data_IF_116327799847
#
_entry.id   IF_116327799847
#
_cell.length_a   1.000
_cell.length_b   1.000
_cell.length_c   1.000
_cell.angle_alpha   90.00
_cell.angle_beta   90.00
_cell.angle_gamma   90.00
#
_symmetry.space_group_name_H-M   'P 1'
#
loop_
_entity.id
_entity.type
_entity.pdbx_description
1 polymer ?
#
# COMPACT_ATOMS: atom_id res chain seq x y z
N UNK A 1 26.01 30.37 23.48
CA UNK A 1 25.19 28.60 22.70
C UNK A 1 24.25 27.73 22.88
N UNK A 2 24.07 27.73 24.33
CA UNK A 2 22.70 26.91 24.98
C UNK A 2 21.50 27.66 24.72
N UNK A 3 21.32 28.91 24.93
CA UNK A 3 20.86 29.87 24.81
C UNK A 3 19.78 29.62 23.49
N UNK A 4 20.81 29.55 22.49
CA UNK A 4 19.86 29.58 20.96
C UNK A 4 18.75 28.57 20.66
N UNK A 5 19.68 27.06 21.54
CA UNK A 5 18.47 26.28 21.47
C UNK A 5 17.63 26.44 22.37
N UNK A 6 17.32 27.02 23.39
CA UNK A 6 16.31 26.98 24.15
C UNK A 6 15.20 27.52 23.45
N UNK A 7 15.54 29.13 22.49
CA UNK A 7 14.59 29.70 21.93
C UNK A 7 14.03 28.82 20.61
N UNK A 8 14.62 28.02 19.93
CA UNK A 8 14.55 27.17 18.73
C UNK A 8 13.21 26.09 19.52
N UNK A 9 13.65 25.79 20.60
CA UNK A 9 12.61 24.57 21.06
C UNK A 9 11.39 25.18 22.02
N UNK A 10 11.10 26.00 22.55
CA UNK A 10 10.25 27.35 22.81
C UNK A 10 9.37 27.54 21.53
N UNK A 11 10.01 27.93 20.42
CA UNK A 11 9.25 28.46 19.05
C UNK A 11 8.55 27.21 18.72
N UNK A 12 9.48 25.93 18.33
CA UNK A 12 8.44 24.98 18.08
C UNK A 12 7.33 24.42 18.63
N UNK A 13 7.65 24.49 20.50
CA UNK A 13 6.79 24.44 21.04
C UNK A 13 5.99 25.20 21.62
N UNK A 14 5.75 26.17 21.04
CA UNK A 14 4.37 27.48 21.00
C UNK A 14 3.76 27.13 19.46
N UNK A 15 4.23 26.91 18.28
CA UNK A 15 3.79 26.46 17.45
C UNK A 15 2.62 24.97 17.24
N UNK A 16 3.42 24.35 18.27
CA UNK A 16 2.60 23.08 18.24
C UNK A 16 1.42 23.31 19.24
N UNK A 17 1.70 23.99 20.28
CA UNK A 17 0.43 24.73 20.72
C UNK A 17 -0.81 25.42 20.62
N UNK A 18 -0.32 26.52 19.49
CA UNK A 18 -1.31 27.03 18.96
C UNK A 18 -2.60 26.25 17.87
N UNK A 19 -1.59 25.37 17.45
CA UNK A 19 -1.90 24.17 16.76
C UNK A 19 -2.98 23.26 17.51
N UNK A 20 -2.87 23.08 18.63
CA UNK A 20 -3.55 22.04 19.70
C UNK A 20 -4.58 22.70 20.51
N UNK A 21 -4.42 23.94 20.03
CA UNK A 21 -6.13 25.20 20.37
C UNK A 21 -7.10 24.26 19.86
N UNK A 22 -8.33 23.65 21.29
CA UNK A 22 -9.37 22.74 20.62
C UNK A 22 -10.50 24.00 19.91
N UNK A 23 -11.20 23.36 19.36
CA UNK A 23 -12.53 24.88 18.85
C UNK A 23 -13.25 24.85 19.31
N UNK A 24 -13.14 26.33 20.23
CA UNK A 24 -13.53 26.61 21.84
C UNK A 24 -15.62 26.66 21.22
N UNK A 25 -16.16 26.67 22.19
CA UNK A 25 -17.55 26.14 22.05
C UNK A 25 -18.29 27.33 21.18
N UNK A 26 -17.68 28.23 21.13
CA UNK A 26 -18.14 29.51 20.41
C UNK A 26 -17.93 29.18 18.24
N UNK A 27 -17.38 27.79 18.05
CA UNK A 27 -17.19 27.79 16.56
C UNK A 27 -18.66 26.70 16.46
N UNK A 28 -19.22 26.26 17.65
CA UNK A 28 -20.28 25.10 17.94
C UNK A 28 -21.29 26.18 17.33
N UNK A 29 -21.60 27.48 18.36
CA UNK A 29 -22.50 28.36 18.21
C UNK A 29 -22.65 29.28 16.62
N UNK A 30 -20.94 29.29 16.25
CA UNK A 30 -20.75 30.26 15.07
C UNK A 30 -21.60 28.96 14.11
N UNK A 31 -21.30 27.84 13.67
CA UNK A 31 -22.05 26.72 12.54
C UNK A 31 -23.36 26.22 12.81
N UNK A 32 -24.03 27.08 13.49
CA UNK A 32 -25.34 27.22 13.81
C UNK A 32 -26.08 28.65 13.07
N UNK A 33 -25.11 29.58 12.89
CA UNK A 33 -25.17 30.91 12.20
C UNK A 33 -24.91 31.08 11.11
N UNK A 34 -23.70 30.22 10.49
CA UNK A 34 -23.49 30.22 9.14
C UNK A 34 -23.78 29.96 8.27
N UNK A 35 -24.17 30.30 7.19
CA UNK A 35 -24.17 29.76 5.46
C UNK A 35 -23.42 29.22 4.97
N UNK A 36 -23.69 27.82 4.46
CA UNK A 36 -22.29 27.08 3.98
C UNK A 36 -21.16 27.96 3.15
N UNK A 37 -20.05 27.87 3.35
CA UNK A 37 -18.94 28.09 2.73
C UNK A 37 -18.41 26.67 2.19
N UNK A 38 -19.14 26.93 0.23
CA UNK A 38 -18.11 26.50 -0.51
C UNK A 38 -16.71 27.01 -0.47
N UNK A 39 -15.53 25.90 -1.02
CA UNK A 39 -14.56 26.28 -1.05
C UNK A 39 -13.50 26.82 0.07
N UNK A 40 -12.20 25.48 -0.06
CA UNK A 40 -10.81 25.44 0.01
C UNK A 40 -10.89 23.83 0.20
N UNK A 41 -11.31 22.97 -0.60
CA UNK A 41 -10.69 21.35 -0.39
C UNK A 41 -10.32 21.25 -1.91
N UNK A 42 -9.08 21.95 -2.31
CA UNK A 42 -8.50 21.33 -3.87
C UNK A 42 -7.44 20.78 -3.64
N UNK A 43 -6.64 20.89 -2.45
CA UNK A 43 -5.21 20.75 -2.87
C UNK A 43 -5.32 19.29 -1.99
N UNK A 44 -5.98 18.75 -0.70
CA UNK A 44 -5.62 17.58 0.08
C UNK A 44 -6.57 16.56 -0.12
N UNK A 45 -7.67 16.64 -1.51
CA UNK A 45 -8.20 15.57 -1.04
C UNK A 45 -8.15 14.14 -1.86
N UNK A 46 -6.55 14.65 -2.95
CA UNK A 46 -6.43 14.13 -4.47
C UNK A 46 -5.36 12.98 -4.05
N UNK A 47 -4.30 12.60 -2.78
CA UNK A 47 -3.46 11.48 -2.43
C UNK A 47 -3.33 10.89 -1.09
N UNK A 48 -4.45 10.83 -0.82
CA UNK A 48 -5.15 10.13 0.31
C UNK A 48 -6.07 9.01 0.58
N UNK A 49 -7.33 9.56 0.02
CA UNK A 49 -8.64 9.16 -0.37
C UNK A 49 -8.53 7.49 -0.74
N UNK A 50 -7.66 7.50 -2.15
CA UNK A 50 -8.05 6.43 -3.00
C UNK A 50 -7.03 5.45 -2.46
N UNK A 51 -6.14 5.23 -1.86
CA UNK A 51 -4.89 4.35 -1.75
C UNK A 51 -5.55 3.48 0.21
N UNK A 52 -6.27 4.59 1.25
CA UNK A 52 -7.05 4.34 1.92
C UNK A 52 -8.11 2.90 1.65
N UNK A 53 -9.07 3.50 0.48
CA UNK A 53 -10.48 2.72 0.19
C UNK A 53 -9.71 1.23 -0.46
N UNK A 54 -8.38 1.35 -1.11
CA UNK A 54 -8.06 -0.24 -1.05
C UNK A 54 -7.13 -0.65 -0.71
N UNK A 55 -7.12 -0.30 0.40
CA UNK A 55 -6.10 -1.53 1.60
C UNK A 55 -6.79 -2.15 2.59
N UNK A 56 -7.79 -2.14 2.74
CA UNK A 56 -8.64 -3.72 3.58
C UNK A 56 -8.30 -3.39 4.97
N UNK A 57 -8.57 -2.50 5.07
CA UNK A 57 -8.30 -2.24 6.84
C UNK A 57 -9.42 -1.77 7.59
N UNK A 58 -10.01 -0.96 6.48
CA UNK A 58 -11.47 -0.12 7.37
C UNK A 58 -11.03 1.13 7.70
N UNK A 59 -9.70 1.45 7.82
CA UNK A 59 -9.25 2.37 8.80
C UNK A 59 -10.09 4.03 8.19
N UNK A 60 -11.02 4.25 8.63
CA UNK A 60 -11.14 5.89 8.74
C UNK A 60 -9.41 7.02 8.49
N UNK A 61 -9.99 8.29 7.62
CA UNK A 61 -9.89 9.18 7.80
C UNK A 61 -8.86 9.38 8.76
N UNK A 62 -9.73 9.30 9.87
CA UNK A 62 -9.45 9.68 11.58
C UNK A 62 -8.66 8.66 12.01
N UNK A 63 -8.38 7.49 11.69
CA UNK A 63 -7.39 6.62 12.37
C UNK A 63 -6.02 6.90 11.62
N UNK A 64 -5.96 7.02 10.16
CA UNK A 64 -4.67 7.61 9.69
C UNK A 64 -3.80 8.91 10.08
N UNK A 65 -4.51 9.70 10.47
CA UNK A 65 -4.57 10.92 10.80
C UNK A 65 -4.25 10.84 12.56
N UNK A 66 -4.57 9.84 13.62
CA UNK A 66 -4.23 9.02 14.50
C UNK A 66 -2.82 8.93 14.44
N UNK A 67 -2.96 7.52 14.02
CA UNK A 67 -1.56 7.23 13.69
C UNK A 67 -0.24 8.37 13.03
N UNK A 68 -0.54 9.14 11.98
CA UNK A 68 0.13 9.90 11.98
C UNK A 68 0.92 11.20 12.88
N UNK A 69 -0.20 11.88 13.98
CA UNK A 69 -0.15 12.82 15.25
C UNK A 69 0.40 11.76 16.32
N UNK A 70 0.34 10.21 16.54
CA UNK A 70 0.89 9.40 17.43
C UNK A 70 2.52 8.90 17.14
N UNK A 71 2.76 9.30 15.50
CA UNK A 71 4.48 8.89 14.99
C UNK A 71 5.15 9.84 15.16
N UNK A 72 4.29 11.07 14.84
CA UNK A 72 4.91 12.39 15.09
C UNK A 72 5.26 12.69 16.76
N UNK A 73 4.09 12.59 17.59
CA UNK A 73 4.26 12.51 18.97
C UNK A 73 5.64 11.51 19.15
N UNK A 74 5.44 10.64 19.23
CA UNK A 74 6.72 9.78 19.63
C UNK A 74 8.33 10.08 18.88
N UNK A 75 8.42 10.69 17.45
CA UNK A 75 9.30 10.81 16.98
C UNK A 75 9.62 12.09 17.62
N UNK A 76 8.77 13.52 18.08
CA UNK A 76 9.06 14.30 18.74
C UNK A 76 9.90 13.84 20.37
N UNK A 77 9.29 12.69 21.17
CA UNK A 77 9.81 12.51 22.19
C UNK A 77 10.70 11.38 22.07
N UNK A 78 10.93 10.75 20.92
CA UNK A 78 12.30 10.59 21.06
C UNK A 78 13.51 11.15 20.74
N UNK A 79 13.21 12.45 19.96
CA UNK A 79 14.24 13.14 20.21
C UNK A 79 14.73 13.95 20.74
N UNK A 80 13.33 14.17 21.58
CA UNK A 80 13.53 15.05 23.02
C UNK A 80 14.34 14.08 23.99
N UNK A 81 14.18 12.56 24.08
CA UNK A 81 14.87 12.23 25.19
C UNK A 81 16.35 11.67 24.75
N UNK A 82 16.40 11.68 23.44
CA UNK A 82 17.88 11.53 22.86
C UNK A 82 18.63 12.67 22.56
N UNK A 83 18.30 13.72 22.55
CA UNK A 83 18.52 15.06 22.90
C UNK A 83 19.22 15.61 24.05
N UNK A 84 18.57 14.69 24.72
CA UNK A 84 19.02 15.03 26.57
C UNK A 84 20.01 14.64 26.97
N UNK A 85 20.44 12.92 26.17
CA UNK A 85 21.38 12.16 26.64
C UNK A 85 22.33 12.04 25.85
N UNK A 86 22.77 12.58 24.82
CA UNK A 86 24.13 12.63 23.76
C UNK A 86 23.87 13.93 23.14
N UNK A 87 24.59 14.97 22.78
CA UNK A 87 25.12 15.64 21.91
C UNK A 87 25.47 15.53 20.74
N UNK A 88 24.03 14.84 20.37
CA UNK A 88 24.24 14.81 18.53
C UNK A 88 23.49 16.27 18.11
N UNK A 89 24.66 16.31 17.04
CA UNK A 89 24.04 17.25 16.39
C UNK A 89 22.98 17.90 16.10
N UNK A 90 22.81 18.63 15.01
CA UNK A 90 21.61 19.27 14.96
C UNK A 90 21.07 18.41 13.70
N UNK A 91 21.82 17.38 12.90
CA UNK A 91 21.55 16.57 11.47
C UNK A 91 20.63 15.31 12.12
N UNK A 92 21.04 15.13 13.20
CA UNK A 92 20.36 13.66 13.61
C UNK A 92 19.04 14.22 14.13
N UNK A 93 18.30 15.31 14.47
CA UNK A 93 17.09 15.36 15.14
C UNK A 93 16.03 15.51 13.71
N UNK A 94 17.03 16.73 12.79
CA UNK A 94 16.62 16.70 11.35
C UNK A 94 16.25 15.33 10.70
N UNK A 95 17.11 14.11 10.60
CA UNK A 95 16.90 13.27 10.42
C UNK A 95 15.65 12.04 10.68
N UNK A 96 16.02 12.04 12.37
CA UNK A 96 14.67 11.43 12.94
C UNK A 96 12.94 12.55 12.78
N UNK A 97 13.29 13.74 13.03
CA UNK A 97 11.80 14.19 12.68
C UNK A 97 11.47 14.19 11.02
N UNK A 98 11.91 14.07 10.20
CA UNK A 98 11.97 13.42 8.70
C UNK A 98 11.20 11.90 8.49
N UNK A 99 12.20 10.93 9.22
CA UNK A 99 12.35 9.88 9.44
C UNK A 99 10.36 9.83 10.18
N UNK A 100 10.07 10.02 11.24
CA UNK A 100 8.80 9.85 11.65
C UNK A 100 7.23 10.73 11.12
N UNK A 101 8.36 11.55 9.85
CA UNK A 101 6.78 11.86 9.20
C UNK A 101 6.82 10.98 7.88
N UNK A 102 8.01 10.58 7.63
CA UNK A 102 7.79 9.33 6.11
C UNK A 102 7.37 8.11 6.73
N UNK A 103 7.81 7.55 7.45
CA UNK A 103 7.54 6.06 8.45
C UNK A 103 6.43 5.43 8.17
N UNK A 104 4.87 6.60 8.57
CA UNK A 104 3.62 5.96 8.79
C UNK A 104 2.75 5.73 6.80
N UNK A 105 3.82 7.21 6.21
CA UNK A 105 3.52 7.25 4.43
C UNK A 105 3.91 6.08 4.05
N UNK A 106 4.99 5.68 4.16
CA UNK A 106 5.33 4.25 4.05
C UNK A 106 4.70 2.69 4.37
N UNK A 107 4.58 2.54 5.78
CA UNK A 107 3.77 1.49 5.93
C UNK A 107 2.34 1.61 5.56
N UNK A 108 1.64 2.87 5.12
CA UNK A 108 0.37 2.56 4.36
C UNK A 108 0.47 2.08 3.53
N UNK A 109 1.56 2.67 2.16
CA UNK A 109 1.95 2.14 1.38
C UNK A 109 2.17 0.75 0.84
N UNK A 110 3.19 0.45 2.19
CA UNK A 110 3.40 -0.79 1.73
C UNK A 110 2.26 -1.91 2.47
N UNK A 111 1.32 -1.38 3.27
CA UNK A 111 -0.04 -2.34 3.65
C UNK A 111 -1.06 -2.42 2.60
N UNK A 112 -1.13 -1.13 1.35
CA UNK A 112 -1.96 -0.81 0.34
C UNK A 112 -1.43 -1.99 -0.39
N UNK A 113 0.19 -2.19 -0.62
CA UNK A 113 0.57 -3.18 -1.68
C UNK A 113 0.35 -4.45 -1.45
N UNK A 114 0.92 -4.52 -0.19
CA UNK A 114 0.31 -6.24 0.05
C UNK A 114 -1.56 -6.38 -0.14
N UNK A 115 -2.21 -5.70 0.09
CA UNK A 115 -3.69 -6.08 0.03
C UNK A 115 -4.02 -6.06 -1.13
N UNK A 116 -3.19 -5.34 -2.05
CA UNK A 116 -3.45 -5.34 -3.70
C UNK A 116 -3.25 -6.77 -4.37
N UNK A 117 -2.19 -6.87 -3.62
CA UNK A 117 -1.23 -8.33 -4.12
C UNK A 117 -2.17 -9.73 -4.17
N UNK A 118 -3.00 -9.53 -2.68
CA UNK A 118 -3.40 -10.31 -1.99
C UNK A 118 -5.01 -10.58 -2.62
N UNK A 119 -5.30 -9.38 -2.97
CA UNK A 119 -6.84 -9.46 -3.60
C UNK A 119 -7.01 -10.28 -5.41
N UNK A 120 -5.26 -9.75 -5.91
CA UNK A 120 -5.08 -10.08 -7.26
C UNK A 120 -5.26 -12.32 -7.23
N UNK A 121 -4.45 -12.41 -6.31
CA UNK A 121 -4.10 -14.31 -6.13
C UNK A 121 -5.58 -14.24 -5.45
N UNK A 122 -6.17 -13.64 -4.61
CA UNK A 122 -8.03 -14.35 -4.29
C UNK A 122 -8.67 -14.14 -5.71
N UNK A 123 -8.64 -13.23 -6.76
CA UNK A 123 -9.17 -13.34 -7.73
C UNK A 123 -9.19 -14.74 -9.11
N UNK A 124 -7.68 -14.73 -9.03
CA UNK A 124 -7.18 -15.94 -9.68
C UNK A 124 -7.80 -17.12 -9.49
N UNK A 125 -7.85 -17.45 -7.61
CA UNK A 125 -8.73 -18.12 -7.00
C UNK A 125 -10.13 -18.42 -7.15
N UNK A 126 -10.92 -17.53 -7.01
CA UNK A 126 -11.89 -17.03 -7.51
C UNK A 126 -12.87 -17.49 -8.67
N UNK A 127 -11.93 -17.55 -9.88
CA UNK A 127 -11.97 -17.77 -11.05
C UNK A 127 -12.12 -19.43 -11.66
N UNK A 128 -11.05 -19.97 -11.02
CA UNK A 128 -10.12 -21.28 -10.49
C UNK A 128 -11.54 -21.92 -10.44
N UNK A 129 -12.30 -21.71 -8.96
CA UNK A 129 -13.14 -22.27 -7.97
C UNK A 129 -14.82 -22.05 -9.23
N UNK A 130 -14.74 -20.92 -9.37
CA UNK A 130 -16.08 -20.72 -10.22
C UNK A 130 -15.97 -21.47 -11.81
N UNK A 131 -14.40 -21.97 -12.19
CA UNK A 131 -14.51 -22.67 -13.34
C UNK A 131 -14.68 -23.86 -13.26
N UNK A 132 -14.44 -24.34 -11.96
CA UNK A 132 -14.50 -26.08 -11.81
C UNK A 132 -15.98 -26.23 -11.09
N UNK A 133 -16.90 -25.09 -10.97
CA UNK A 133 -17.98 -25.17 -10.66
C UNK A 133 -19.24 -25.28 -11.65
N UNK A 134 -18.73 -24.65 -12.43
CA UNK A 134 -19.22 -23.83 -13.62
C UNK A 134 -19.39 -25.06 -14.94
N UNK A 135 -17.92 -26.18 -14.81
CA UNK A 135 -17.49 -26.90 -15.27
C UNK A 135 -18.81 -28.63 -14.51
N UNK A 136 -19.08 -28.51 -13.79
CA UNK A 136 -19.97 -29.04 -12.94
C UNK A 136 -21.56 -29.42 -13.56
N UNK A 137 -21.41 -28.46 -14.50
CA UNK A 137 -23.39 -27.65 -14.63
C UNK A 137 -23.60 -27.45 -13.98
N UNK A 138 -23.19 -26.69 -12.66
CA UNK A 138 -23.93 -25.36 -12.26
C UNK A 138 -24.06 -24.31 -13.23
N UNK A 139 -24.93 -23.38 -12.92
CA UNK A 139 -25.14 -21.73 -13.62
C UNK A 139 -23.58 -20.84 -12.90
N UNK A 140 -23.19 -19.75 -13.69
CA UNK A 140 -22.23 -19.20 -12.82
C UNK A 140 -22.43 -18.14 -11.81
N UNK A 141 -23.96 -17.83 -12.12
CA UNK A 141 -24.10 -16.97 -10.87
C UNK A 141 -24.67 -17.92 -9.50
N UNK A 142 -24.78 -19.21 -9.42
CA UNK A 142 -24.62 -20.04 -8.38
C UNK A 142 -23.59 -20.78 -7.83
N UNK A 143 -22.54 -20.61 -8.69
CA UNK A 143 -21.31 -21.10 -8.73
C UNK A 143 -20.35 -19.64 -7.76
N UNK A 144 -21.17 -18.91 -8.07
CA UNK A 144 -20.40 -17.33 -7.59
C UNK A 144 -20.99 -17.04 -6.37
N UNK A 145 -22.20 -17.14 -5.97
CA UNK A 145 -22.56 -17.41 -4.88
C UNK A 145 -21.90 -18.38 -3.70
N UNK A 146 -22.00 -19.38 -4.30
CA UNK A 146 -20.77 -20.99 -3.26
C UNK A 146 -19.50 -20.45 -3.12
N UNK A 147 -19.25 -19.57 -3.84
CA UNK A 147 -17.24 -19.02 -3.73
C UNK A 147 -17.44 -18.08 -2.47
N UNK A 148 -18.85 -17.48 -2.97
CA UNK A 148 -18.95 -16.11 -1.90
C UNK A 148 -19.11 -16.52 -0.61
N UNK A 149 -20.02 -17.85 -0.18
CA UNK A 149 -19.85 -18.63 1.10
C UNK A 149 -18.53 -19.34 1.90
N UNK A 150 -17.70 -19.44 0.37
CA UNK A 150 -16.50 -19.86 1.02
C UNK A 150 -15.58 -19.10 1.21
N UNK A 151 -15.68 -18.20 0.79
CA UNK A 151 -14.43 -17.00 0.85
C UNK A 151 -12.81 -17.53 0.07
N UNK A 152 -12.37 -16.86 -0.61
CA UNK A 152 -11.45 -16.91 -1.32
C UNK A 152 -9.84 -16.09 -0.84
N UNK A 153 -10.00 -15.93 0.02
CA UNK A 153 -9.17 -15.83 1.37
C UNK A 153 -8.72 -14.29 0.78
N UNK A 154 -9.06 -13.30 0.69
CA UNK A 154 -8.93 -12.00 0.48
C UNK A 154 -10.13 -11.29 0.90
N UNK A 155 -9.74 -9.93 1.71
CA UNK A 155 -10.85 -9.47 2.73
C UNK A 155 -11.35 -8.49 1.56
N UNK A 156 -10.68 -8.07 0.70
CA UNK A 156 -11.36 -7.21 0.12
C UNK A 156 -12.48 -7.71 -1.08
N UNK A 157 -11.97 -8.88 -1.36
CA UNK A 157 -12.95 -9.37 -2.57
C UNK A 157 -13.80 -10.37 -1.86
N UNK A 158 -13.29 -10.39 -0.58
CA UNK A 158 -14.83 -11.45 -0.08
C UNK A 158 -15.91 -10.58 0.68
N UNK A 159 -15.24 -9.30 0.87
CA UNK A 159 -16.23 -8.16 1.18
C UNK A 159 -17.10 -7.89 -0.15
N UNK A 160 -16.61 -7.43 -1.29
CA UNK A 160 -16.96 -7.24 -2.18
C UNK A 160 -17.90 -8.38 -2.97
N UNK A 161 -17.98 -9.22 -2.96
CA UNK A 161 -18.46 -11.03 -3.28
C UNK A 161 -19.76 -11.14 -2.83
N UNK A 162 -19.92 -10.86 -1.04
CA UNK A 162 -20.47 -10.94 -0.52
C UNK A 162 -21.63 -9.97 -0.96
N UNK A 163 -21.25 -8.70 -0.74
CA UNK A 163 -22.29 -7.39 -0.89
C UNK A 163 -22.93 -7.45 -2.10
N UNK A 164 -22.10 -7.99 -2.99
CA UNK A 164 -22.91 -8.63 -4.57
C UNK A 164 -23.58 -9.97 -4.27
N UNK A 165 -23.39 -10.51 -3.48
CA UNK A 165 -24.52 -11.67 -3.66
C UNK A 165 -25.49 -11.64 -2.49
N UNK A 166 -25.14 -10.14 -1.56
CA UNK A 166 -26.34 -9.98 -0.51
C UNK A 166 -27.55 -9.12 -1.89
N UNK A 167 -26.87 -8.14 -2.70
CA UNK A 167 -27.49 -7.37 -3.43
C UNK A 167 -28.54 -8.70 -4.84
N UNK A 168 -27.84 -9.54 -5.11
CA UNK A 168 -28.25 -10.33 -5.85
C UNK A 168 -29.73 -11.15 -5.38
N UNK A 169 -29.32 -11.43 -3.82
CA UNK A 169 -30.68 -11.96 -2.92
C UNK A 169 -31.72 -11.27 -3.21
N UNK A 170 -31.59 -9.67 -3.10
CA UNK A 170 -32.20 -8.53 -3.29
C UNK A 170 -32.53 -8.23 -4.45
N UNK A 171 -32.37 -9.30 -5.50
CA UNK A 171 -33.09 -8.77 -6.86
C UNK A 171 -32.48 -8.35 -7.68
N UNK A 172 -31.27 -7.49 -7.48
CA UNK A 172 -30.30 -7.17 -8.44
C UNK A 172 -29.27 -8.11 -9.48
N UNK A 173 -29.04 -7.83 -10.55
CA UNK A 173 -28.13 -8.25 -11.32
C UNK A 173 -26.71 -9.11 -10.62
N UNK A 174 -26.04 -9.86 -10.73
CA UNK A 174 -25.32 -10.38 -9.98
C UNK A 174 -23.79 -9.47 -10.42
N UNK A 175 -23.84 -9.62 -11.78
CA UNK A 175 -22.64 -9.51 -12.58
C UNK A 175 -22.49 -7.70 -12.25
N UNK A 176 -23.79 -7.06 -12.53
CA UNK A 176 -23.63 -5.63 -12.33
C UNK A 176 -22.91 -5.32 -11.21
N UNK A 177 -23.95 -5.59 -9.67
CA UNK A 177 -23.55 -5.55 -9.06
C UNK A 177 -22.22 -6.03 -8.22
N UNK A 178 -21.59 -7.04 -8.89
CA UNK A 178 -20.08 -7.21 -8.98
C UNK A 178 -19.11 -6.48 -8.84
N UNK A 179 -19.40 -6.02 -10.53
CA UNK A 179 -18.67 -4.67 -11.10
C UNK A 179 -19.19 -3.40 -10.49
N UNK A 180 -20.01 -3.48 -9.58
CA UNK A 180 -20.14 -1.62 -9.08
C UNK A 180 -19.38 -2.00 -7.82
N UNK A 181 -19.49 -3.14 -6.59
CA UNK A 181 -18.61 -3.76 -5.83
C UNK A 181 -17.35 -3.78 -5.85
N UNK A 182 -17.21 -3.87 -6.77
CA UNK A 182 -15.50 -4.31 -6.93
C UNK A 182 -14.88 -3.03 -7.66
N UNK A 183 -15.50 -2.52 -8.09
CA UNK A 183 -15.11 -0.68 -8.50
C UNK A 183 -15.38 -0.04 -7.10
N UNK A 184 -15.97 0.43 -6.55
CA UNK A 184 -16.36 0.98 -5.34
C UNK A 184 -15.21 0.51 -4.49
N UNK A 185 -14.56 -0.69 -3.96
CA UNK A 185 -13.47 -1.28 -3.50
C UNK A 185 -12.23 -0.81 -3.85
N UNK A 186 -11.98 -0.74 -5.56
CA UNK A 186 -11.08 -0.20 -6.19
C UNK A 186 -10.35 -1.37 -6.54
N UNK A 187 -10.96 -2.83 -7.02
CA UNK A 187 -10.57 -3.62 -7.89
C UNK A 187 -10.72 -3.56 -8.83
N UNK A 188 -10.05 -2.65 -9.70
CA UNK A 188 -10.45 -2.58 -11.44
C UNK A 188 -10.31 -3.69 -12.09
N UNK A 189 -9.67 -5.04 -11.89
CA UNK A 189 -9.72 -6.21 -12.28
C UNK A 189 -10.68 -7.38 -12.09
N UNK A 190 -11.24 -7.34 -10.85
CA UNK A 190 -12.37 -8.02 -10.22
C UNK A 190 -13.92 -7.20 -11.37
N UNK A 191 -13.67 -5.95 -11.42
CA UNK A 191 -14.91 -5.11 -12.03
C UNK A 191 -15.11 -5.14 -13.71
N UNK A 192 -13.60 -5.26 -14.17
CA UNK A 192 -13.95 -5.72 -15.20
C UNK A 192 -14.28 -7.24 -16.13
N UNK A 193 -13.85 -8.10 -14.93
CA UNK A 193 -13.81 -9.33 -15.37
C UNK A 193 -16.04 -10.02 -15.21
N UNK A 194 -16.42 -9.03 -14.30
CA UNK A 194 -17.32 -8.71 -14.27
C UNK A 194 -18.51 -8.54 -15.42
N UNK A 195 -18.07 -7.58 -15.90
CA UNK A 195 -18.69 -7.07 -17.03
C UNK A 195 -18.42 -7.84 -18.18
N UNK A 196 -17.52 -8.25 -18.39
CA UNK A 196 -17.30 -9.44 -19.60
C UNK A 196 -18.05 -10.92 -19.05
N UNK A 197 -18.40 -11.16 -17.98
CA UNK A 197 -19.01 -11.83 -17.51
C UNK A 197 -20.74 -12.03 -18.45
N UNK A 198 -21.03 -10.27 -17.98
CA UNK A 198 -22.18 -9.74 -18.06
C UNK A 198 -22.49 -10.33 -19.99
N UNK A 199 -21.55 -9.19 -20.48
CA UNK A 199 -21.36 -9.77 -21.94
C UNK A 199 -21.57 -10.91 -22.26
N UNK A 200 -20.92 -12.20 -21.91
CA UNK A 200 -20.71 -13.40 -22.45
C UNK A 200 -21.99 -14.03 -22.18
N UNK A 201 -22.60 -13.69 -21.13
CA UNK A 201 -23.70 -14.20 -20.68
C UNK A 201 -24.80 -13.89 -21.46
N UNK A 202 -24.97 -12.84 -22.36
CA UNK A 202 -25.94 -11.98 -23.15
C UNK A 202 -25.70 -12.08 -24.08
N UNK A 203 -24.56 -12.97 -24.82
CA UNK A 203 -24.39 -13.20 -26.05
C UNK A 203 -24.58 -14.56 -26.59
N UNK A 204 -24.96 -15.27 -25.35
CA UNK A 204 -25.01 -16.89 -25.22
C UNK A 204 -24.21 -18.32 -25.57
N UNK A 205 -22.76 -16.94 -25.66
CA UNK A 205 -21.25 -18.09 -26.20
C UNK A 205 -21.46 -18.47 -24.44
N UNK A 206 -21.01 -20.16 -24.74
CA UNK A 206 -20.47 -20.42 -23.31
C UNK A 206 -19.61 -19.66 -22.22
N UNK A 207 -20.09 -19.33 -21.06
CA UNK A 207 -19.04 -18.43 -20.10
C UNK A 207 -18.01 -19.26 -19.98
N UNK A 208 -17.84 -20.49 -20.07
CA UNK A 208 -16.46 -21.34 -19.99
C UNK A 208 -15.45 -20.94 -20.86
N UNK A 209 -15.68 -20.96 -22.01
CA UNK A 209 -14.50 -20.15 -23.16
C UNK A 209 -13.73 -18.90 -22.67
N UNK A 210 -14.87 -17.86 -21.87
CA UNK A 210 -14.12 -16.78 -21.37
C UNK A 210 -13.09 -16.76 -20.04
N UNK A 211 -13.98 -18.28 -19.13
CA UNK A 211 -13.41 -18.49 -18.05
C UNK A 211 -11.70 -19.14 -18.39
N UNK A 212 -11.87 -19.93 -19.39
CA UNK A 212 -10.71 -20.39 -19.98
C UNK A 212 -9.53 -19.77 -20.58
N UNK A 213 -10.51 -18.57 -21.27
CA UNK A 213 -9.52 -17.62 -21.92
C UNK A 213 -8.65 -16.50 -20.73
N UNK A 214 -9.49 -16.35 -19.77
CA UNK A 214 -9.16 -15.34 -18.44
C UNK A 214 -8.38 -16.24 -17.66
N UNK A 215 -8.18 -17.74 -17.31
CA UNK A 215 -7.56 -18.42 -16.75
C UNK A 215 -5.57 -18.68 -17.25
N UNK A 216 -6.10 -18.52 -18.52
CA UNK A 216 -5.13 -18.86 -19.14
C UNK A 216 -3.76 -17.81 -18.89
N UNK A 217 -4.44 -16.31 -19.21
CA UNK A 217 -4.31 -15.21 -19.14
C UNK A 217 -3.32 -15.06 -17.57
N UNK A 218 -4.42 -15.36 -16.28
CA UNK A 218 -3.67 -15.07 -15.22
C UNK A 218 -2.72 -16.30 -14.89
N UNK A 219 -2.29 -17.31 -15.57
CA UNK A 219 -1.43 -17.98 -15.22
C UNK A 219 -0.08 -17.52 -16.15
N UNK A 220 -0.28 -17.32 -16.97
CA UNK A 220 0.78 -16.72 -17.68
C UNK A 220 0.95 -15.22 -17.14
N UNK A 221 0.62 -14.47 -17.12
CA UNK A 221 0.73 -13.65 -15.91
C UNK A 221 1.84 -13.44 -14.41
N UNK A 222 1.23 -14.71 -14.19
CA UNK A 222 1.86 -15.56 -12.77
C UNK A 222 3.04 -15.83 -13.31
N UNK A 223 3.26 -16.52 -14.02
CA UNK A 223 4.48 -16.69 -15.10
C UNK A 223 5.55 -15.55 -15.02
N UNK A 224 5.01 -14.61 -15.81
CA UNK A 224 5.48 -13.64 -16.10
C UNK A 224 6.33 -12.97 -14.77
N UNK A 225 5.41 -13.16 -13.67
CA UNK A 225 5.65 -12.42 -12.10
C UNK A 225 6.69 -13.16 -11.64
N UNK A 226 7.10 -14.55 -11.73
CA UNK A 226 7.58 -15.27 -11.37
C UNK A 226 9.06 -15.06 -12.43
N UNK A 227 9.04 -15.26 -13.18
CA UNK A 227 10.19 -14.82 -14.00
C UNK A 227 11.26 -13.20 -13.77
N UNK A 228 9.92 -12.39 -13.86
CA UNK A 228 10.97 -10.81 -13.25
C UNK A 228 11.15 -11.17 -11.76
N UNK A 229 10.65 -11.65 -10.95
CA UNK A 229 10.95 -12.06 -9.70
C UNK A 229 12.39 -12.38 -9.77
N UNK A 230 12.79 -13.82 -10.66
CA UNK A 230 13.66 -14.38 -10.97
C UNK A 230 14.87 -13.31 -11.52
N UNK A 231 14.72 -12.64 -12.16
CA UNK A 231 15.68 -11.55 -12.87
C UNK A 231 16.18 -10.36 -11.60
N UNK A 232 15.46 -10.38 -10.64
CA UNK A 232 15.71 -9.34 -9.74
C UNK A 232 17.05 -9.59 -8.71
N UNK A 233 16.77 -11.43 -8.39
CA UNK A 233 17.88 -12.21 -7.91
C UNK A 233 19.02 -12.18 -8.49
N UNK A 234 19.26 -12.48 -9.69
CA UNK A 234 19.92 -12.19 -10.55
C UNK A 234 20.96 -11.55 -10.44
N UNK A 235 20.41 -9.97 -10.16
CA UNK A 235 20.80 -8.40 -10.68
C UNK A 235 21.71 -8.67 -9.06
N UNK A 236 20.82 -8.63 -7.72
CA UNK A 236 21.69 -8.37 -6.68
C UNK A 236 22.45 -9.80 -6.25
N UNK A 237 23.05 -10.67 -6.69
CA UNK A 237 24.66 -11.53 -6.95
C UNK A 237 25.09 -11.12 -7.70
N UNK A 238 25.36 -10.14 -9.03
CA UNK A 238 26.08 -9.68 -9.68
C UNK A 238 26.81 -8.69 -8.87
N UNK A 239 25.59 -7.73 -8.35
CA UNK A 239 26.27 -6.57 -7.24
C UNK A 239 27.01 -7.19 -6.46
N UNK A 240 26.74 -8.24 -5.56
CA UNK A 240 27.30 -8.20 -3.78
C UNK A 240 28.39 -8.90 -4.46
N UNK A 241 28.20 -9.67 -5.84
CA UNK A 241 30.29 -10.18 -6.67
C UNK A 241 30.60 -9.02 -7.06
N UNK A 242 30.66 -8.23 -7.33
CA UNK A 242 31.22 -6.89 -7.93
C UNK A 242 31.83 -6.32 -6.33
N UNK A 243 31.01 -5.93 -5.68
CA UNK A 243 31.24 -4.94 -4.13
C UNK A 243 32.06 -6.02 -3.66
N UNK A 244 32.07 -6.91 -2.92
CA UNK A 244 33.12 -8.01 -2.44
C UNK A 244 34.51 -8.54 -3.02
N UNK A 245 34.42 -8.54 -4.76
CA UNK A 245 35.10 -9.16 -5.24
C UNK A 245 36.62 -7.58 -5.73
N UNK A 246 36.03 -6.66 -5.86
CA UNK A 246 36.64 -5.63 -6.09
C UNK A 246 37.19 -4.88 -5.38
N UNK A 247 37.06 -4.75 -3.79
CA UNK A 247 37.97 -4.58 -2.79
C UNK A 247 39.23 -5.52 -2.69
N UNK A 248 38.64 -6.69 -2.65
CA UNK A 248 39.70 -7.85 -2.22
C UNK A 248 40.58 -7.86 -3.39
N UNK A 249 40.74 -7.54 -4.74
CA UNK A 249 41.18 -7.67 -5.80
C UNK A 249 42.27 -6.66 -5.62
N UNK A 250 41.74 -5.45 -5.31
CA UNK A 250 42.33 -3.83 -5.00
C UNK A 250 43.82 -4.17 -3.43
N UNK A 251 42.87 -4.97 -2.68
CA UNK A 251 43.86 -5.18 -1.98
C UNK A 251 45.54 -6.46 -2.46
N UNK A 252 44.80 -7.21 -3.01
CA UNK A 252 45.42 -8.53 -3.24
C UNK A 252 46.40 -7.77 -4.16
N UNK A 253 46.22 -6.83 -5.25
CA UNK A 253 47.13 -5.76 -6.18
C UNK A 253 47.96 -5.24 -5.41
N UNK A 254 47.67 -4.24 -4.78
CA UNK A 254 48.36 -3.01 -4.52
C UNK A 254 49.50 -3.26 -3.22
N UNK A 255 48.62 -4.09 -2.46
CA UNK A 255 50.09 -4.68 -1.44
C UNK A 255 51.51 -4.83 -2.04
N UNK A 256 51.12 -5.90 -2.76
CA UNK A 256 52.77 -6.47 -3.31
C UNK A 256 53.40 -5.12 -4.01
N UNK A 257 52.71 -4.57 -4.97
CA UNK A 257 52.81 -3.29 -5.96
C UNK A 257 53.46 -2.63 -4.94
N UNK A 258 53.15 -2.03 -3.42
CA UNK A 258 53.41 -1.10 -3.06
C UNK A 258 55.01 -1.52 -2.24
N UNK A 259 55.00 -2.92 -1.65
CA UNK A 259 56.17 -3.75 -1.32
C UNK A 259 57.01 -4.01 -1.80
N UNK A 260 56.99 -4.19 -3.22
CA UNK A 260 58.03 -3.84 -4.48
C UNK A 260 58.62 -3.14 -4.70
N UNK A 261 58.19 -1.73 -4.53
CA UNK A 261 58.38 -0.64 -4.69
C UNK A 261 59.12 0.33 -3.85
N UNK A 262 58.87 -0.10 -2.12
CA UNK A 262 59.70 0.33 -1.01
C UNK A 262 61.08 -0.48 -1.65
N UNK A 263 61.00 -1.79 -1.67
CA UNK A 263 62.03 -2.94 -1.74
C UNK A 263 63.03 -2.65 -2.69
N UNK A 264 62.48 -2.28 -3.71
CA UNK A 264 63.40 -1.72 -4.82
C UNK A 264 64.60 0.04 -4.91
N UNK A 265 63.27 0.86 -3.73
CA UNK A 265 63.80 2.34 -3.31
C UNK A 265 64.72 1.96 -2.08
N UNK A 266 65.06 1.06 -1.46
CA UNK A 266 66.19 0.52 -0.27
C UNK A 266 67.55 -0.11 -0.73
N UNK A 267 67.49 -0.55 -1.67
CA UNK A 267 68.75 -0.75 -2.44
C UNK A 267 69.42 0.59 -3.38
#
# INVERSE_FOLDING_TARGET
>A
MILIGALLATCAGTAAVLASRPPSMIRRRLAQLSPRPVAKSRIRSVLITHELSRSGLGWSEIDLLRAKVVAALVAAAAVAVVGLAIPIGAAFAIAAAYAGFVAPTVYVERAASRCRADAERALVALVEWTEALVASGRPVETALVAVAERGVGSVLVDAALAAASRSYALGAPLFRALGREGSAVGLTTLARFAVELERTRDLGRGALTVLRDERERLRASERARTLDAAGHVEGRLMLVLVLCYLPALMMLVVIPLFLGLLDGLFV
#
